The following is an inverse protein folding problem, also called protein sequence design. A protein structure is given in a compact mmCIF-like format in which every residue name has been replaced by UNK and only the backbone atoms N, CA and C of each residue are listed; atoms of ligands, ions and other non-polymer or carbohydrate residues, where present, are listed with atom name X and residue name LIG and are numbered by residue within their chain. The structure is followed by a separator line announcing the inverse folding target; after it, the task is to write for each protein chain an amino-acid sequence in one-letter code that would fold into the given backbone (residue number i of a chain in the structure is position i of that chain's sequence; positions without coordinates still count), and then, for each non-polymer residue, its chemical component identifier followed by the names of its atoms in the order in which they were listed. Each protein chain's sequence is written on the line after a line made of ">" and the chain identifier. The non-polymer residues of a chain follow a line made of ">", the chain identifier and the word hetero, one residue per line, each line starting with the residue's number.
data_IF_128450249041
#
_entry.id   IF_128450249041
#
_cell.length_a   1.000
_cell.length_b   1.000
_cell.length_c   1.000
_cell.angle_alpha   90.00
_cell.angle_beta   90.00
_cell.angle_gamma   90.00
#
_symmetry.space_group_name_H-M   'P 1'
#
loop_
_entity.id
_entity.type
_entity.pdbx_description
1 polymer ?
2 non-polymer ?
3 non-polymer ?
4 water ?
#
# COMPACT_ATOMS: atom_id res chain seq x y z
N UNK A 23 -18.88 -3.36 26.44
CA UNK A 23 -19.50 -4.56 25.87
C UNK A 23 -20.15 -4.26 24.52
N UNK A 24 -19.44 -3.50 23.68
CA UNK A 24 -19.90 -3.17 22.33
C UNK A 24 -20.38 -4.40 21.58
N UNK A 25 -21.55 -4.29 20.96
CA UNK A 25 -21.99 -5.26 19.96
C UNK A 25 -22.25 -4.50 18.67
N UNK A 26 -21.82 -5.08 17.54
CA UNK A 26 -22.07 -4.47 16.24
C UNK A 26 -23.55 -4.53 15.88
N UNK A 27 -24.12 -3.40 15.46
CA UNK A 27 -25.54 -3.32 15.09
C UNK A 27 -25.73 -3.15 13.58
N UNK A 28 -24.77 -2.53 12.92
CA UNK A 28 -24.87 -2.25 11.48
C UNK A 28 -23.51 -2.35 10.83
N UNK A 29 -23.49 -2.85 9.60
CA UNK A 29 -22.30 -2.81 8.74
C UNK A 29 -22.78 -2.22 7.44
N UNK A 30 -22.29 -1.04 7.09
CA UNK A 30 -22.71 -0.38 5.86
C UNK A 30 -21.52 -0.23 4.93
N UNK A 31 -21.76 -0.34 3.63
CA UNK A 31 -20.66 -0.40 2.66
C UNK A 31 -20.97 0.54 1.50
N UNK A 32 -19.96 1.31 1.08
CA UNK A 32 -20.06 2.16 -0.11
C UNK A 32 -18.88 1.87 -1.01
N UNK A 33 -19.02 2.19 -2.30
CA UNK A 33 -17.89 2.18 -3.22
C UNK A 33 -17.74 3.60 -3.76
N UNK A 34 -16.52 4.14 -3.72
CA UNK A 34 -16.29 5.52 -4.16
C UNK A 34 -15.27 5.60 -5.29
N UNK A 35 -15.43 6.57 -6.19
CA UNK A 35 -14.39 6.93 -7.16
C UNK A 35 -13.77 8.27 -6.77
N UNK A 36 -12.45 8.32 -6.62
CA UNK A 36 -11.77 9.59 -6.35
C UNK A 36 -10.68 9.86 -7.38
N UNK A 37 -10.49 11.14 -7.74
CA UNK A 37 -9.54 11.51 -8.79
C UNK A 37 -8.10 11.71 -8.33
N UNK A 38 -7.18 11.39 -9.24
CA UNK A 38 -5.76 11.69 -9.09
C UNK A 38 -5.51 13.09 -9.64
N UNK A 39 -4.30 13.60 -9.51
CA UNK A 39 -3.96 14.90 -10.10
C UNK A 39 -3.46 14.73 -11.54
N UNK A 40 -2.67 13.68 -11.75
CA UNK A 40 -2.04 13.41 -13.04
C UNK A 40 -2.07 11.90 -13.31
N UNK A 41 -1.97 11.49 -14.58
CA UNK A 41 -2.01 10.05 -14.85
C UNK A 41 -0.82 9.29 -14.26
N UNK A 42 -1.03 7.99 -14.03
CA UNK A 42 -0.05 7.15 -13.35
C UNK A 42 0.11 5.84 -14.13
N UNK A 43 1.31 5.60 -14.64
CA UNK A 43 1.57 4.47 -15.53
C UNK A 43 2.42 3.37 -14.89
N UNK A 44 1.83 2.18 -14.72
CA UNK A 44 2.62 1.01 -14.35
C UNK A 44 2.88 0.18 -15.61
N UNK A 45 3.55 -0.96 -15.47
CA UNK A 45 3.80 -1.84 -16.61
C UNK A 45 2.49 -2.49 -17.06
N UNK A 46 1.47 -2.27 -16.24
CA UNK A 46 0.22 -3.01 -16.23
C UNK A 46 -0.89 -2.17 -16.86
N UNK A 47 -0.95 -0.88 -16.49
CA UNK A 47 -2.00 0.01 -16.96
C UNK A 47 -1.64 1.49 -16.72
N UNK A 48 -2.52 2.38 -17.15
CA UNK A 48 -2.41 3.81 -16.86
C UNK A 48 -3.71 4.30 -16.23
N UNK A 49 -3.63 4.80 -14.99
CA UNK A 49 -4.82 5.19 -14.24
C UNK A 49 -4.92 6.69 -14.02
N UNK A 50 -6.15 7.17 -13.81
CA UNK A 50 -6.41 8.59 -13.56
C UNK A 50 -7.31 8.80 -12.34
N UNK A 51 -7.60 7.72 -11.63
CA UNK A 51 -8.42 7.78 -10.43
C UNK A 51 -8.31 6.52 -9.60
N UNK A 52 -8.83 6.57 -8.37
CA UNK A 52 -8.93 5.39 -7.52
C UNK A 52 -10.39 5.00 -7.33
N UNK A 53 -10.65 3.69 -7.30
CA UNK A 53 -11.91 3.19 -6.80
C UNK A 53 -11.61 2.47 -5.50
N UNK A 54 -12.38 2.78 -4.45
CA UNK A 54 -12.16 2.18 -3.13
C UNK A 54 -13.47 1.75 -2.50
N UNK A 55 -13.40 0.81 -1.56
CA UNK A 55 -14.57 0.36 -0.81
C UNK A 55 -14.47 0.86 0.63
N UNK A 56 -15.55 1.48 1.11
CA UNK A 56 -15.58 2.08 2.44
C UNK A 56 -16.59 1.35 3.30
N UNK A 57 -16.22 1.06 4.55
CA UNK A 57 -17.08 0.31 5.46
C UNK A 57 -17.24 1.08 6.77
N UNK A 58 -18.46 1.16 7.26
CA UNK A 58 -18.70 1.70 8.59
C UNK A 58 -19.32 0.62 9.44
N UNK A 59 -18.71 0.36 10.59
CA UNK A 59 -19.25 -0.57 11.57
C UNK A 59 -19.86 0.20 12.73
N UNK A 60 -21.17 0.02 12.93
CA UNK A 60 -21.87 0.69 14.02
C UNK A 60 -22.08 -0.24 15.20
N UNK A 61 -21.99 0.29 16.42
CA UNK A 61 -22.20 -0.52 17.61
C UNK A 61 -23.35 0.00 18.46
N UNK A 62 -23.76 -0.80 19.43
CA UNK A 62 -24.90 -0.43 20.28
C UNK A 62 -24.52 0.65 21.29
N UNK A 63 -23.25 1.02 21.35
CA UNK A 63 -22.81 2.09 22.24
C UNK A 63 -22.71 3.42 21.48
N UNK A 64 -22.97 3.36 20.18
CA UNK A 64 -22.98 4.57 19.37
C UNK A 64 -21.65 4.80 18.68
N UNK A 65 -20.65 3.98 19.03
CA UNK A 65 -19.33 4.10 18.40
C UNK A 65 -19.43 3.68 16.94
N UNK A 66 -18.78 4.43 16.07
CA UNK A 66 -18.73 4.08 14.65
C UNK A 66 -17.28 3.92 14.20
N UNK A 67 -16.94 2.72 13.75
CA UNK A 67 -15.61 2.47 13.22
C UNK A 67 -15.61 2.49 11.70
N UNK A 68 -14.57 3.08 11.12
CA UNK A 68 -14.47 3.20 9.67
C UNK A 68 -13.29 2.43 9.11
N UNK A 69 -13.52 1.73 8.01
CA UNK A 69 -12.47 1.07 7.28
C UNK A 69 -12.55 1.43 5.81
N UNK A 70 -11.47 1.16 5.08
CA UNK A 70 -11.40 1.44 3.66
C UNK A 70 -10.43 0.45 3.04
N UNK A 71 -10.74 -0.03 1.85
CA UNK A 71 -9.91 -1.05 1.23
C UNK A 71 -9.92 -0.86 -0.28
N UNK A 72 -9.16 -1.69 -1.00
CA UNK A 72 -8.98 -1.49 -2.43
C UNK A 72 -10.14 -2.02 -3.26
N UNK A 73 -10.29 -1.44 -4.46
CA UNK A 73 -11.29 -1.86 -5.45
C UNK A 73 -12.75 -1.59 -5.07
N UNK A 74 -13.68 -2.04 -5.92
CA UNK A 74 -15.07 -1.62 -5.83
C UNK A 74 -16.08 -2.73 -5.69
N UNK A 75 -16.97 -2.86 -6.68
CA UNK A 75 -18.11 -3.76 -6.61
C UNK A 75 -17.82 -5.17 -6.08
N UNK A 76 -16.78 -5.84 -6.61
CA UNK A 76 -16.58 -7.20 -6.10
C UNK A 76 -16.07 -7.27 -4.66
N UNK A 77 -15.34 -6.26 -4.20
CA UNK A 77 -14.89 -6.26 -2.81
C UNK A 77 -16.06 -5.91 -1.90
N UNK A 78 -16.83 -4.89 -2.27
CA UNK A 78 -18.03 -4.55 -1.52
C UNK A 78 -18.97 -5.74 -1.38
N UNK A 79 -19.07 -6.56 -2.44
CA UNK A 79 -19.99 -7.70 -2.42
C UNK A 79 -19.57 -8.71 -1.36
N UNK A 80 -18.27 -8.94 -1.22
CA UNK A 80 -17.76 -9.87 -0.22
C UNK A 80 -18.06 -9.35 1.19
N UNK A 81 -17.80 -8.05 1.42
CA UNK A 81 -18.06 -7.46 2.73
C UNK A 81 -19.54 -7.61 3.11
N UNK A 82 -20.42 -7.34 2.16
CA UNK A 82 -21.85 -7.42 2.44
C UNK A 82 -22.30 -8.85 2.75
N UNK A 83 -21.61 -9.84 2.20
CA UNK A 83 -21.93 -11.23 2.50
C UNK A 83 -21.42 -11.65 3.88
N UNK A 84 -20.31 -11.07 4.31
CA UNK A 84 -19.78 -11.32 5.65
C UNK A 84 -20.54 -10.57 6.74
N UNK A 85 -21.22 -9.49 6.35
CA UNK A 85 -21.88 -8.59 7.31
C UNK A 85 -22.95 -9.18 8.24
N UNK A 86 -23.89 -9.98 7.71
CA UNK A 86 -24.99 -10.43 8.59
C UNK A 86 -24.48 -11.16 9.84
N UNK A 87 -23.42 -11.95 9.70
CA UNK A 87 -22.86 -12.68 10.83
C UNK A 87 -22.03 -11.81 11.77
N UNK A 88 -21.65 -10.61 11.30
CA UNK A 88 -20.96 -9.66 12.15
C UNK A 88 -21.90 -9.01 13.16
N UNK A 89 -23.19 -8.95 12.82
CA UNK A 89 -24.18 -8.34 13.69
C UNK A 89 -24.23 -9.10 15.01
N UNK A 90 -24.12 -8.37 16.11
CA UNK A 90 -24.17 -8.96 17.44
C UNK A 90 -22.83 -9.40 17.99
N UNK A 91 -21.77 -9.23 17.21
CA UNK A 91 -20.42 -9.57 17.68
C UNK A 91 -19.66 -8.34 18.20
N UNK A 92 -18.58 -8.58 18.92
CA UNK A 92 -17.75 -7.50 19.44
C UNK A 92 -16.66 -7.12 18.45
N UNK A 93 -16.39 -5.82 18.28
CA UNK A 93 -15.30 -5.41 17.39
C UNK A 93 -13.94 -5.88 17.91
N UNK A 94 -13.87 -6.21 19.19
CA UNK A 94 -12.63 -6.74 19.77
C UNK A 94 -12.35 -8.18 19.31
N UNK A 95 -13.40 -8.89 18.90
CA UNK A 95 -13.28 -10.33 18.55
C UNK A 95 -12.71 -10.60 17.16
N UNK A 96 -11.56 -10.00 16.87
CA UNK A 96 -10.97 -10.14 15.53
C UNK A 96 -10.36 -11.51 15.27
N UNK A 97 -9.81 -12.16 16.29
CA UNK A 97 -9.27 -13.50 16.05
C UNK A 97 -10.38 -14.43 15.56
N UNK A 98 -11.55 -14.35 16.22
CA UNK A 98 -12.68 -15.18 15.84
C UNK A 98 -13.18 -14.84 14.43
N UNK A 99 -13.24 -13.55 14.10
CA UNK A 99 -13.68 -13.13 12.78
C UNK A 99 -12.76 -13.67 11.67
N UNK A 100 -11.46 -13.50 11.85
CA UNK A 100 -10.51 -13.98 10.86
C UNK A 100 -10.57 -15.50 10.67
N UNK A 101 -10.73 -16.24 11.77
CA UNK A 101 -10.83 -17.70 11.67
C UNK A 101 -12.12 -18.11 10.96
N UNK A 102 -13.21 -17.41 11.26
CA UNK A 102 -14.49 -17.71 10.63
C UNK A 102 -14.40 -17.52 9.11
N UNK A 103 -13.66 -16.50 8.70
CA UNK A 103 -13.56 -16.15 7.28
C UNK A 103 -12.31 -16.73 6.62
N UNK A 104 -11.73 -17.77 7.22
CA UNK A 104 -10.46 -18.31 6.75
C UNK A 104 -10.46 -18.79 5.30
N UNK A 105 -11.60 -19.25 4.82
CA UNK A 105 -11.68 -19.77 3.46
C UNK A 105 -11.93 -18.70 2.40
N UNK A 106 -12.31 -17.51 2.83
CA UNK A 106 -12.63 -16.45 1.89
C UNK A 106 -11.46 -16.14 0.92
N UNK A 107 -10.23 -15.98 1.44
CA UNK A 107 -9.12 -15.69 0.52
C UNK A 107 -8.76 -16.87 -0.39
N UNK A 108 -9.10 -18.10 0.00
CA UNK A 108 -8.79 -19.23 -0.87
C UNK A 108 -9.53 -19.14 -2.19
N UNK A 109 -10.77 -18.66 -2.13
CA UNK A 109 -11.61 -18.55 -3.31
C UNK A 109 -11.54 -17.19 -3.97
N UNK A 110 -11.56 -16.14 -3.15
CA UNK A 110 -11.69 -14.77 -3.67
C UNK A 110 -10.33 -14.08 -3.84
N UNK A 111 -9.26 -14.76 -3.41
CA UNK A 111 -7.91 -14.25 -3.56
C UNK A 111 -7.66 -12.89 -2.92
N UNK A 112 -6.93 -12.04 -3.64
CA UNK A 112 -6.55 -10.70 -3.17
C UNK A 112 -7.81 -9.93 -2.72
N UNK A 113 -8.89 -10.04 -3.50
CA UNK A 113 -10.13 -9.34 -3.15
C UNK A 113 -10.71 -9.84 -1.83
N UNK A 114 -10.52 -11.13 -1.53
CA UNK A 114 -10.94 -11.68 -0.25
C UNK A 114 -10.16 -11.09 0.92
N UNK A 115 -8.83 -11.08 0.82
CA UNK A 115 -8.03 -10.40 1.84
C UNK A 115 -8.45 -8.94 2.00
N UNK A 116 -8.68 -8.27 0.87
CA UNK A 116 -9.04 -6.85 0.88
C UNK A 116 -10.35 -6.61 1.61
N UNK A 117 -11.34 -7.45 1.35
CA UNK A 117 -12.65 -7.31 1.97
C UNK A 117 -12.54 -7.54 3.48
N UNK A 118 -11.80 -8.58 3.86
CA UNK A 118 -11.57 -8.83 5.28
C UNK A 118 -10.84 -7.65 5.95
N UNK A 119 -9.86 -7.08 5.25
CA UNK A 119 -9.11 -5.94 5.79
C UNK A 119 -9.97 -4.72 6.07
N UNK A 120 -10.97 -4.46 5.25
CA UNK A 120 -11.86 -3.32 5.46
C UNK A 120 -12.59 -3.46 6.80
N UNK A 121 -13.09 -4.67 7.07
CA UNK A 121 -13.77 -4.94 8.32
C UNK A 121 -12.79 -4.86 9.48
N UNK A 122 -11.62 -5.47 9.29
CA UNK A 122 -10.54 -5.45 10.28
C UNK A 122 -10.20 -4.02 10.72
N UNK A 123 -9.93 -3.16 9.74
CA UNK A 123 -9.59 -1.76 10.02
C UNK A 123 -10.72 -1.02 10.74
N UNK A 124 -11.96 -1.22 10.28
CA UNK A 124 -13.10 -0.59 10.92
C UNK A 124 -13.22 -1.02 12.38
N UNK A 125 -12.92 -2.28 12.65
CA UNK A 125 -12.96 -2.76 14.05
C UNK A 125 -11.85 -2.13 14.90
N UNK A 126 -10.65 -1.99 14.35
CA UNK A 126 -9.59 -1.30 15.08
C UNK A 126 -9.95 0.15 15.39
N UNK A 127 -10.58 0.82 14.43
CA UNK A 127 -11.04 2.18 14.63
C UNK A 127 -12.06 2.23 15.76
N UNK A 128 -13.00 1.29 15.73
CA UNK A 128 -14.04 1.22 16.77
C UNK A 128 -13.43 0.88 18.14
N UNK A 129 -12.46 -0.04 18.16
CA UNK A 129 -11.76 -0.39 19.40
C UNK A 129 -11.06 0.82 20.01
N UNK A 130 -10.32 1.56 19.20
CA UNK A 130 -9.70 2.79 19.67
C UNK A 130 -10.69 3.81 20.21
N UNK A 131 -11.79 4.02 19.48
CA UNK A 131 -12.79 4.99 19.94
C UNK A 131 -13.47 4.54 21.23
N UNK A 132 -13.71 3.25 21.36
CA UNK A 132 -14.36 2.72 22.55
C UNK A 132 -13.47 2.83 23.80
N UNK A 133 -12.16 2.80 23.58
CA UNK A 133 -11.19 2.80 24.67
C UNK A 133 -10.52 4.16 24.88
N UNK A 134 -10.84 5.12 24.01
CA UNK A 134 -10.23 6.44 24.09
C UNK A 134 -8.76 6.44 23.72
N UNK A 135 -8.32 5.43 22.97
CA UNK A 135 -6.92 5.31 22.58
C UNK A 135 -6.74 5.35 21.08
N UNK A 136 -5.60 5.85 20.62
CA UNK A 136 -5.25 5.75 19.20
C UNK A 136 -5.01 4.29 18.82
N UNK A 137 -5.22 3.97 17.55
CA UNK A 137 -4.84 2.63 17.07
C UNK A 137 -3.35 2.44 17.27
N UNK A 138 -2.57 3.50 17.07
CA UNK A 138 -1.12 3.43 17.29
C UNK A 138 -0.81 2.91 18.69
N UNK A 139 -1.53 3.42 19.68
CA UNK A 139 -1.29 3.00 21.06
C UNK A 139 -1.75 1.58 21.37
N UNK A 140 -2.74 1.10 20.61
CA UNK A 140 -3.19 -0.30 20.75
C UNK A 140 -2.27 -1.28 20.01
N UNK A 141 -1.30 -0.74 19.27
CA UNK A 141 -0.37 -1.55 18.49
C UNK A 141 1.05 -1.52 19.04
N UNK A 142 1.20 -1.01 20.26
CA UNK A 142 2.51 -0.97 20.90
C UNK A 142 3.04 0.43 21.11
N UNK A 143 2.28 1.43 20.67
CA UNK A 143 2.69 2.80 20.88
C UNK A 143 3.70 3.29 19.84
N UNK A 144 3.85 4.60 19.76
CA UNK A 144 4.71 5.20 18.75
C UNK A 144 6.20 5.00 19.03
N UNK A 145 6.95 4.70 17.97
CA UNK A 145 8.41 4.78 17.98
C UNK A 145 8.87 5.88 17.02
N UNK A 146 7.95 6.36 16.20
CA UNK A 146 8.18 7.52 15.33
C UNK A 146 6.85 8.24 15.10
N UNK A 147 6.88 9.57 14.89
CA UNK A 147 5.63 10.31 14.69
C UNK A 147 5.49 10.92 13.30
N UNK A 148 6.47 10.67 12.44
CA UNK A 148 6.40 11.07 11.03
C UNK A 148 6.77 9.89 10.16
N UNK A 149 6.17 9.82 8.98
CA UNK A 149 6.44 8.70 8.05
C UNK A 149 6.82 9.24 6.68
N UNK A 150 8.09 9.02 6.27
CA UNK A 150 8.50 9.51 4.96
C UNK A 150 7.81 8.72 3.87
N UNK A 151 7.48 9.39 2.76
CA UNK A 151 6.87 8.70 1.63
C UNK A 151 7.76 8.83 0.40
N UNK A 152 7.37 8.13 -0.66
CA UNK A 152 8.23 7.97 -1.83
C UNK A 152 7.66 8.70 -3.03
N UNK A 153 8.53 9.38 -3.78
CA UNK A 153 8.11 9.98 -5.04
C UNK A 153 7.98 8.90 -6.10
N UNK A 154 6.79 8.75 -6.65
CA UNK A 154 6.55 7.75 -7.65
C UNK A 154 6.62 8.39 -9.03
N UNK A 155 7.54 7.94 -9.86
CA UNK A 155 7.67 8.48 -11.22
C UNK A 155 7.41 7.41 -12.28
N UNK A 156 6.75 7.81 -13.35
CA UNK A 156 6.40 6.88 -14.42
C UNK A 156 6.62 7.56 -15.76
N UNK A 157 6.58 6.79 -16.84
CA UNK A 157 6.80 7.34 -18.18
C UNK A 157 5.72 8.34 -18.59
N UNK A 158 4.59 8.33 -17.89
CA UNK A 158 3.52 9.31 -18.15
C UNK A 158 3.97 10.72 -17.75
N UNK A 159 5.07 10.82 -17.01
CA UNK A 159 5.62 12.11 -16.60
C UNK A 159 6.49 12.71 -17.70
N UNK A 160 6.76 11.93 -18.74
CA UNK A 160 7.51 12.41 -19.90
C UNK A 160 6.74 12.14 -21.19
N UNK A 161 5.53 12.72 -21.32
CA UNK A 161 4.54 12.38 -22.35
C UNK A 161 5.07 12.54 -23.77
N UNK A 162 5.80 13.62 -24.00
CA UNK A 162 6.23 13.93 -25.35
C UNK A 162 7.44 13.15 -25.84
N UNK A 163 8.18 12.56 -24.90
CA UNK A 163 9.55 12.11 -25.15
C UNK A 163 9.78 10.98 -26.16
N UNK A 164 10.79 11.20 -27.01
CA UNK A 164 11.37 10.17 -27.87
C UNK A 164 12.21 9.26 -26.99
N UNK A 165 12.38 7.99 -27.39
CA UNK A 165 13.23 7.02 -26.67
C UNK A 165 14.60 7.61 -26.32
N UNK A 166 15.19 8.35 -27.25
CA UNK A 166 16.49 8.98 -27.03
C UNK A 166 16.42 10.05 -25.92
N UNK A 167 15.29 10.75 -25.84
CA UNK A 167 15.12 11.85 -24.89
C UNK A 167 14.52 11.45 -23.55
N UNK A 168 13.93 10.25 -23.49
CA UNK A 168 13.21 9.81 -22.30
C UNK A 168 14.02 9.82 -20.99
N UNK A 169 15.25 9.30 -20.98
CA UNK A 169 15.99 9.32 -19.71
C UNK A 169 16.22 10.72 -19.15
N UNK A 170 16.64 11.66 -19.99
CA UNK A 170 16.86 13.04 -19.54
C UNK A 170 15.56 13.68 -19.04
N UNK A 171 14.48 13.47 -19.78
CA UNK A 171 13.18 14.00 -19.38
C UNK A 171 12.73 13.44 -18.04
N UNK A 172 12.97 12.15 -17.82
CA UNK A 172 12.61 11.53 -16.54
C UNK A 172 13.47 12.02 -15.38
N UNK A 173 14.75 12.24 -15.65
CA UNK A 173 15.68 12.72 -14.63
C UNK A 173 15.36 14.15 -14.22
N UNK A 174 15.05 14.99 -15.20
CA UNK A 174 14.68 16.38 -14.91
C UNK A 174 13.38 16.43 -14.11
N UNK A 175 12.45 15.54 -14.45
CA UNK A 175 11.22 15.43 -13.67
C UNK A 175 11.49 14.98 -12.23
N UNK A 176 12.34 13.97 -12.08
CA UNK A 176 12.67 13.46 -10.75
C UNK A 176 13.27 14.57 -9.88
N UNK A 177 14.18 15.35 -10.44
CA UNK A 177 14.83 16.43 -9.70
C UNK A 177 13.80 17.45 -9.21
N UNK A 178 12.89 17.86 -10.09
CA UNK A 178 11.83 18.79 -9.71
C UNK A 178 10.96 18.24 -8.59
N UNK A 179 10.56 16.98 -8.70
CA UNK A 179 9.70 16.37 -7.68
C UNK A 179 10.40 16.28 -6.33
N UNK A 180 11.67 15.87 -6.33
CA UNK A 180 12.44 15.75 -5.10
C UNK A 180 12.72 17.12 -4.48
N UNK A 181 13.14 18.08 -5.30
CA UNK A 181 13.45 19.41 -4.80
C UNK A 181 12.20 20.12 -4.27
N UNK A 182 11.08 19.97 -4.98
CA UNK A 182 9.84 20.61 -4.56
C UNK A 182 9.16 19.90 -3.38
N UNK A 183 9.29 18.57 -3.33
CA UNK A 183 8.53 17.78 -2.37
C UNK A 183 9.28 17.28 -1.15
N UNK A 184 10.61 17.30 -1.21
CA UNK A 184 11.41 16.85 -0.09
C UNK A 184 11.45 15.34 0.11
N UNK A 185 11.13 14.59 -0.94
CA UNK A 185 11.09 13.14 -0.86
C UNK A 185 12.45 12.52 -0.59
N UNK A 186 12.49 11.53 0.30
CA UNK A 186 13.72 10.79 0.63
C UNK A 186 14.01 9.68 -0.37
N UNK A 187 12.99 9.26 -1.10
CA UNK A 187 13.13 8.12 -2.00
C UNK A 187 12.39 8.39 -3.31
N UNK A 188 12.88 7.79 -4.38
CA UNK A 188 12.26 7.88 -5.70
C UNK A 188 12.09 6.47 -6.25
N UNK A 189 10.90 6.17 -6.77
CA UNK A 189 10.64 4.86 -7.33
C UNK A 189 10.16 4.98 -8.76
N UNK A 190 10.90 4.39 -9.69
CA UNK A 190 10.50 4.32 -11.09
C UNK A 190 9.58 3.13 -11.35
N UNK A 191 8.44 3.39 -11.98
CA UNK A 191 7.61 2.29 -12.45
C UNK A 191 8.20 1.76 -13.74
N UNK A 192 8.67 0.51 -13.70
CA UNK A 192 9.33 -0.09 -14.84
C UNK A 192 8.32 -0.59 -15.83
N UNK A 193 8.82 -1.13 -16.94
CA UNK A 193 7.97 -1.53 -18.07
C UNK A 193 8.53 -2.78 -18.71
N UNK A 194 7.93 -3.21 -19.81
CA UNK A 194 8.47 -4.34 -20.56
C UNK A 194 9.76 -3.96 -21.27
N UNK A 195 9.98 -2.65 -21.46
CA UNK A 195 11.18 -2.11 -22.08
C UNK A 195 12.28 -2.02 -21.03
N UNK A 196 12.90 -3.14 -20.68
CA UNK A 196 13.89 -3.14 -19.59
C UNK A 196 15.15 -2.35 -19.92
N UNK A 197 15.58 -2.33 -21.18
CA UNK A 197 16.74 -1.53 -21.53
C UNK A 197 16.47 -0.03 -21.32
N UNK A 198 15.26 0.39 -21.65
CA UNK A 198 14.86 1.78 -21.44
C UNK A 198 14.73 2.12 -19.96
N UNK A 199 14.23 1.17 -19.18
CA UNK A 199 14.14 1.34 -17.73
C UNK A 199 15.54 1.60 -17.15
N UNK A 200 16.52 0.80 -17.58
CA UNK A 200 17.90 0.96 -17.11
C UNK A 200 18.48 2.33 -17.49
N UNK A 201 18.22 2.75 -18.72
CA UNK A 201 18.68 4.05 -19.20
C UNK A 201 18.11 5.19 -18.35
N UNK A 202 16.83 5.09 -18.02
CA UNK A 202 16.17 6.09 -17.18
C UNK A 202 16.82 6.13 -15.78
N UNK A 203 17.03 4.97 -15.18
CA UNK A 203 17.60 4.92 -13.85
C UNK A 203 19.01 5.51 -13.83
N UNK A 204 19.79 5.23 -14.88
CA UNK A 204 21.14 5.81 -14.97
C UNK A 204 21.10 7.33 -14.95
N UNK A 205 20.16 7.89 -15.70
CA UNK A 205 20.03 9.35 -15.78
C UNK A 205 19.53 9.93 -14.45
N UNK A 206 18.57 9.27 -13.83
CA UNK A 206 18.04 9.71 -12.53
C UNK A 206 19.12 9.69 -11.44
N UNK A 207 19.88 8.59 -11.37
CA UNK A 207 20.98 8.50 -10.40
C UNK A 207 22.02 9.60 -10.62
N UNK A 208 22.37 9.85 -11.88
CA UNK A 208 23.35 10.89 -12.18
C UNK A 208 22.87 12.25 -11.67
N UNK A 209 21.58 12.50 -11.81
CA UNK A 209 20.99 13.77 -11.42
C UNK A 209 20.76 13.87 -9.90
N UNK A 210 20.57 12.72 -9.28
CA UNK A 210 20.27 12.65 -7.84
C UNK A 210 21.16 11.61 -7.17
N UNK A 211 22.44 11.96 -6.93
CA UNK A 211 23.40 10.96 -6.45
C UNK A 211 23.09 10.46 -5.05
N UNK A 212 22.35 11.22 -4.26
CA UNK A 212 22.11 10.89 -2.87
C UNK A 212 20.75 10.28 -2.51
N UNK A 213 19.83 10.27 -3.46
CA UNK A 213 18.46 9.81 -3.19
C UNK A 213 18.38 8.28 -3.13
N UNK A 214 17.55 7.74 -2.24
CA UNK A 214 17.24 6.31 -2.30
C UNK A 214 16.43 6.06 -3.57
N UNK A 215 16.89 5.11 -4.39
CA UNK A 215 16.31 4.90 -5.71
C UNK A 215 15.88 3.45 -5.91
N UNK A 216 14.69 3.27 -6.47
CA UNK A 216 14.10 1.95 -6.67
C UNK A 216 13.53 1.83 -8.08
N UNK A 217 13.41 0.60 -8.57
CA UNK A 217 12.62 0.38 -9.79
C UNK A 217 11.71 -0.82 -9.56
N UNK A 218 10.50 -0.74 -10.11
CA UNK A 218 9.46 -1.76 -9.93
C UNK A 218 8.83 -2.04 -11.28
N UNK A 219 9.29 -3.10 -11.96
CA UNK A 219 8.71 -3.49 -13.25
C UNK A 219 7.39 -4.28 -13.11
N UNK A 220 6.89 -4.45 -11.88
CA UNK A 220 5.68 -5.20 -11.63
C UNK A 220 5.68 -6.58 -12.31
N UNK A 221 6.83 -7.24 -12.21
CA UNK A 221 7.07 -8.60 -12.71
C UNK A 221 7.04 -8.72 -14.23
N UNK A 222 7.30 -7.61 -14.92
CA UNK A 222 7.18 -7.59 -16.38
C UNK A 222 8.41 -8.13 -17.14
N UNK A 223 9.52 -8.33 -16.44
CA UNK A 223 10.75 -8.77 -17.08
C UNK A 223 10.91 -10.27 -16.95
N UNK A 224 11.46 -10.92 -17.98
CA UNK A 224 11.83 -12.33 -17.83
C UNK A 224 12.98 -12.47 -16.86
N UNK A 225 13.26 -13.70 -16.40
CA UNK A 225 14.38 -13.88 -15.47
C UNK A 225 15.75 -13.56 -16.12
N UNK A 226 16.02 -14.07 -17.34
CA UNK A 226 17.30 -13.67 -17.95
C UNK A 226 17.43 -12.15 -18.15
N UNK A 227 16.36 -11.48 -18.54
CA UNK A 227 16.43 -10.02 -18.69
C UNK A 227 16.60 -9.33 -17.33
N UNK A 228 16.03 -9.92 -16.27
CA UNK A 228 16.18 -9.38 -14.91
C UNK A 228 17.62 -9.51 -14.44
N UNK A 229 18.26 -10.63 -14.78
CA UNK A 229 19.66 -10.79 -14.43
C UNK A 229 20.52 -9.80 -15.23
N UNK A 230 20.30 -9.69 -16.54
CA UNK A 230 21.08 -8.76 -17.33
C UNK A 230 20.90 -7.32 -16.85
N UNK A 231 19.64 -6.92 -16.61
CA UNK A 231 19.37 -5.57 -16.12
C UNK A 231 19.92 -5.35 -14.73
N UNK A 232 19.75 -6.34 -13.85
CA UNK A 232 20.22 -6.25 -12.47
C UNK A 232 21.72 -6.02 -12.41
N UNK A 233 22.47 -6.78 -13.22
CA UNK A 233 23.92 -6.59 -13.30
C UNK A 233 24.25 -5.18 -13.71
N UNK A 234 23.55 -4.67 -14.72
CA UNK A 234 23.76 -3.31 -15.20
C UNK A 234 23.46 -2.26 -14.13
N UNK A 235 22.47 -2.56 -13.29
CA UNK A 235 22.01 -1.59 -12.30
C UNK A 235 22.81 -1.59 -11.01
N UNK A 236 23.69 -2.58 -10.82
CA UNK A 236 24.49 -2.65 -9.59
C UNK A 236 25.24 -1.35 -9.32
N UNK A 237 25.75 -0.72 -10.38
CA UNK A 237 26.58 0.47 -10.21
C UNK A 237 25.79 1.65 -9.64
N UNK A 238 24.47 1.55 -9.63
CA UNK A 238 23.66 2.68 -9.18
C UNK A 238 23.31 2.62 -7.70
N UNK A 239 23.70 1.54 -7.02
CA UNK A 239 23.38 1.33 -5.60
C UNK A 239 21.90 1.61 -5.26
N UNK A 240 21.00 0.90 -5.94
CA UNK A 240 19.58 1.05 -5.68
C UNK A 240 19.26 0.56 -4.28
N UNK A 241 18.25 1.19 -3.66
CA UNK A 241 17.79 0.72 -2.36
C UNK A 241 17.24 -0.69 -2.51
N UNK A 242 16.45 -0.90 -3.56
CA UNK A 242 16.08 -2.24 -3.96
C UNK A 242 15.55 -2.29 -5.38
N UNK A 243 15.58 -3.49 -5.91
CA UNK A 243 14.95 -3.86 -7.15
C UNK A 243 13.67 -4.59 -6.74
N UNK A 244 12.52 -4.07 -7.15
CA UNK A 244 11.23 -4.57 -6.69
C UNK A 244 10.54 -5.37 -7.80
N UNK A 245 10.24 -6.65 -7.53
CA UNK A 245 9.53 -7.50 -8.48
C UNK A 245 9.95 -7.35 -9.94
N UNK A 246 11.24 -7.62 -10.23
CA UNK A 246 11.63 -7.59 -11.65
C UNK A 246 10.88 -8.64 -12.45
N UNK A 247 10.64 -9.80 -11.85
CA UNK A 247 10.08 -10.96 -12.58
C UNK A 247 9.01 -11.66 -11.75
N UNK A 248 8.35 -12.63 -12.36
CA UNK A 248 7.27 -13.38 -11.72
C UNK A 248 7.81 -14.53 -10.88
N UNK A 249 7.24 -14.73 -9.70
CA UNK A 249 7.35 -16.01 -8.99
C UNK A 249 8.51 -16.15 -8.03
N UNK A 250 8.33 -16.98 -7.01
CA UNK A 250 9.43 -17.30 -6.08
C UNK A 250 10.66 -17.89 -6.77
N UNK A 251 10.46 -18.79 -7.73
CA UNK A 251 11.59 -19.42 -8.40
C UNK A 251 12.43 -18.39 -9.15
N UNK A 252 11.77 -17.54 -9.93
CA UNK A 252 12.47 -16.54 -10.71
C UNK A 252 13.16 -15.52 -9.83
N UNK A 253 12.45 -15.06 -8.81
CA UNK A 253 13.04 -14.10 -7.89
C UNK A 253 14.28 -14.67 -7.21
N UNK A 254 14.21 -15.93 -6.81
CA UNK A 254 15.38 -16.57 -6.20
C UNK A 254 16.56 -16.66 -7.18
N UNK A 255 16.28 -16.90 -8.46
CA UNK A 255 17.37 -16.94 -9.44
C UNK A 255 18.01 -15.56 -9.59
N UNK A 256 17.18 -14.52 -9.55
CA UNK A 256 17.70 -13.15 -9.60
C UNK A 256 18.57 -12.85 -8.37
N UNK A 257 18.06 -13.17 -7.18
CA UNK A 257 18.81 -12.90 -5.95
C UNK A 257 20.14 -13.66 -5.96
N UNK A 258 20.17 -14.86 -6.54
CA UNK A 258 21.42 -15.61 -6.55
C UNK A 258 22.51 -14.94 -7.39
N UNK A 259 22.12 -14.14 -8.39
CA UNK A 259 23.09 -13.55 -9.31
C UNK A 259 23.31 -12.06 -9.10
N UNK A 260 22.26 -11.33 -8.74
CA UNK A 260 22.29 -9.87 -8.77
C UNK A 260 22.53 -9.28 -7.37
N UNK A 261 23.54 -8.41 -7.25
CA UNK A 261 23.87 -7.84 -5.94
C UNK A 261 23.16 -6.50 -5.69
N UNK A 262 21.84 -6.60 -5.57
CA UNK A 262 20.95 -5.49 -5.24
C UNK A 262 19.89 -6.14 -4.37
N UNK A 263 19.54 -5.51 -3.22
CA UNK A 263 18.46 -6.11 -2.43
C UNK A 263 17.19 -6.25 -3.26
N UNK A 264 16.54 -7.40 -3.14
CA UNK A 264 15.38 -7.73 -3.93
C UNK A 264 14.13 -7.63 -3.07
N UNK A 265 13.15 -6.87 -3.53
CA UNK A 265 11.91 -6.61 -2.79
C UNK A 265 10.71 -7.19 -3.51
N UNK A 266 9.68 -7.60 -2.77
CA UNK A 266 8.44 -8.05 -3.43
C UNK A 266 7.16 -7.59 -2.76
N UNK A 267 6.13 -7.39 -3.58
CA UNK A 267 4.75 -7.39 -3.11
C UNK A 267 3.89 -8.29 -4.00
N UNK A 268 4.53 -9.24 -4.66
CA UNK A 268 3.84 -10.07 -5.64
C UNK A 268 4.12 -11.59 -5.49
N UNK A 269 5.32 -11.97 -5.07
CA UNK A 269 5.64 -13.39 -4.91
C UNK A 269 5.50 -13.88 -3.45
N UNK A 270 5.44 -12.95 -2.50
CA UNK A 270 5.11 -13.26 -1.13
C UNK A 270 3.98 -12.31 -0.75
N UNK A 271 2.74 -12.81 -0.74
CA UNK A 271 1.58 -11.95 -0.52
C UNK A 271 0.66 -12.53 0.54
N UNK A 272 1.12 -13.61 1.17
CA UNK A 272 0.38 -14.24 2.26
C UNK A 272 1.36 -15.11 3.02
N UNK A 273 1.00 -15.51 4.24
CA UNK A 273 1.90 -16.31 5.05
C UNK A 273 2.27 -17.67 4.46
N UNK A 274 1.37 -18.26 3.67
CA UNK A 274 1.66 -19.54 3.01
C UNK A 274 2.85 -19.45 2.07
N UNK A 275 3.15 -18.23 1.61
CA UNK A 275 4.27 -18.02 0.69
C UNK A 275 5.60 -17.85 1.42
N UNK A 276 5.54 -17.54 2.71
CA UNK A 276 6.72 -17.06 3.41
C UNK A 276 7.77 -18.14 3.65
N UNK A 277 7.37 -19.28 4.20
CA UNK A 277 8.35 -20.35 4.43
C UNK A 277 9.01 -20.82 3.12
N UNK A 278 8.22 -21.06 2.06
CA UNK A 278 8.90 -21.44 0.82
C UNK A 278 9.85 -20.35 0.30
N UNK A 279 9.48 -19.08 0.40
CA UNK A 279 10.34 -18.00 -0.08
C UNK A 279 11.62 -17.94 0.74
N UNK A 280 11.54 -18.25 2.04
CA UNK A 280 12.78 -18.26 2.83
C UNK A 280 13.67 -19.43 2.50
N UNK A 281 13.09 -20.62 2.36
CA UNK A 281 13.92 -21.79 2.08
C UNK A 281 14.60 -21.66 0.72
N UNK A 282 13.93 -21.00 -0.21
CA UNK A 282 14.48 -20.84 -1.55
C UNK A 282 15.26 -19.54 -1.71
N UNK A 283 15.38 -18.77 -0.63
CA UNK A 283 16.16 -17.52 -0.63
C UNK A 283 15.71 -16.59 -1.76
N UNK A 284 14.42 -16.29 -1.78
CA UNK A 284 13.83 -15.57 -2.90
C UNK A 284 13.89 -14.06 -2.80
N UNK A 285 13.88 -13.52 -1.56
CA UNK A 285 13.74 -12.07 -1.39
C UNK A 285 14.53 -11.53 -0.20
N UNK A 286 14.90 -10.26 -0.27
CA UNK A 286 15.61 -9.61 0.81
C UNK A 286 14.72 -8.63 1.60
N UNK A 287 13.66 -8.16 0.94
CA UNK A 287 12.77 -7.13 1.50
C UNK A 287 11.34 -7.54 1.13
N UNK A 288 10.41 -7.46 2.09
CA UNK A 288 9.00 -7.73 1.77
C UNK A 288 8.18 -6.50 2.01
N UNK A 289 7.29 -6.17 1.07
CA UNK A 289 6.28 -5.14 1.33
C UNK A 289 5.12 -5.70 2.12
N UNK A 290 4.78 -5.03 3.21
CA UNK A 290 3.51 -5.28 3.86
C UNK A 290 2.47 -4.40 3.19
N UNK A 291 1.21 -4.66 3.51
CA UNK A 291 0.09 -3.87 3.01
C UNK A 291 -1.12 -4.49 3.70
N UNK A 292 -1.76 -3.72 4.56
CA UNK A 292 -2.88 -4.20 5.36
C UNK A 292 -3.97 -4.81 4.49
N UNK A 293 -4.20 -4.22 3.33
CA UNK A 293 -5.33 -4.59 2.46
C UNK A 293 -5.02 -5.86 1.67
N UNK A 294 -3.73 -6.08 1.41
CA UNK A 294 -3.27 -7.26 0.74
C UNK A 294 -3.16 -8.46 1.70
N UNK A 295 -2.89 -8.17 2.97
CA UNK A 295 -2.65 -9.24 3.94
C UNK A 295 -3.84 -9.49 4.85
N UNK A 296 -4.90 -8.71 4.67
CA UNK A 296 -6.17 -8.97 5.34
C UNK A 296 -6.38 -8.32 6.69
N UNK A 297 -5.42 -7.51 7.15
CA UNK A 297 -5.61 -6.82 8.42
C UNK A 297 -4.38 -6.24 9.07
N UNK A 298 -4.60 -5.55 10.18
CA UNK A 298 -3.52 -4.89 10.90
C UNK A 298 -2.66 -5.87 11.69
N UNK A 299 -3.29 -6.78 12.44
CA UNK A 299 -2.48 -7.79 13.17
C UNK A 299 -1.61 -8.63 12.24
N UNK A 300 -2.13 -8.98 11.07
CA UNK A 300 -1.33 -9.74 10.10
C UNK A 300 -0.07 -8.95 9.70
N UNK A 301 -0.22 -7.64 9.57
CA UNK A 301 0.88 -6.77 9.15
C UNK A 301 1.93 -6.61 10.26
N UNK A 302 1.48 -6.44 11.50
CA UNK A 302 2.40 -6.49 12.64
C UNK A 302 3.11 -7.83 12.71
N UNK A 303 2.39 -8.93 12.45
CA UNK A 303 3.01 -10.25 12.44
C UNK A 303 4.05 -10.36 11.33
N UNK A 304 3.73 -9.83 10.16
CA UNK A 304 4.68 -9.88 9.05
C UNK A 304 5.95 -9.14 9.42
N UNK A 305 5.81 -7.99 10.09
CA UNK A 305 7.00 -7.24 10.54
C UNK A 305 7.89 -8.10 11.43
N UNK A 306 7.28 -8.84 12.34
CA UNK A 306 8.06 -9.71 13.21
C UNK A 306 8.76 -10.82 12.41
N UNK A 307 8.07 -11.37 11.42
CA UNK A 307 8.65 -12.39 10.56
C UNK A 307 9.87 -11.83 9.82
N UNK A 308 9.75 -10.58 9.33
CA UNK A 308 10.86 -9.95 8.64
C UNK A 308 12.05 -9.79 9.57
N UNK A 309 11.81 -9.29 10.78
CA UNK A 309 12.92 -9.18 11.75
C UNK A 309 13.60 -10.51 12.02
N UNK A 310 12.79 -11.57 12.20
CA UNK A 310 13.35 -12.90 12.48
C UNK A 310 14.26 -13.41 11.38
N UNK A 311 13.92 -13.10 10.12
CA UNK A 311 14.70 -13.57 8.99
C UNK A 311 15.67 -12.54 8.43
N UNK A 312 15.81 -11.42 9.13
CA UNK A 312 16.73 -10.39 8.69
C UNK A 312 16.33 -9.76 7.37
N UNK A 313 15.04 -9.66 7.13
CA UNK A 313 14.56 -9.05 5.91
C UNK A 313 14.24 -7.59 6.16
N UNK A 314 14.43 -6.76 5.13
CA UNK A 314 13.87 -5.43 5.17
C UNK A 314 12.37 -5.52 5.05
N UNK A 315 11.69 -4.46 5.46
CA UNK A 315 10.25 -4.37 5.24
C UNK A 315 9.88 -2.97 4.82
N UNK A 316 8.93 -2.84 3.90
CA UNK A 316 8.37 -1.54 3.61
C UNK A 316 6.86 -1.72 3.46
N UNK A 317 6.14 -0.65 3.18
CA UNK A 317 4.71 -0.78 2.86
C UNK A 317 4.44 -0.46 1.39
N UNK A 318 3.62 -1.33 0.78
CA UNK A 318 3.12 -1.18 -0.59
C UNK A 318 1.88 -0.32 -0.57
N UNK A 319 1.66 0.42 -1.65
CA UNK A 319 0.42 1.20 -1.76
C UNK A 319 -0.47 0.69 -2.89
N UNK A 320 -1.73 0.43 -2.56
CA UNK A 320 -2.72 0.03 -3.56
C UNK A 320 -3.70 1.13 -3.89
N UNK A 321 -3.36 2.37 -3.53
CA UNK A 321 -4.20 3.52 -3.85
C UNK A 321 -5.04 4.02 -2.68
N UNK A 322 -4.49 3.90 -1.47
CA UNK A 322 -5.21 4.27 -0.25
C UNK A 322 -5.61 5.73 -0.20
N UNK A 323 -6.84 5.97 0.23
CA UNK A 323 -7.28 7.31 0.58
C UNK A 323 -6.93 7.54 2.04
N UNK A 324 -7.58 8.51 2.66
CA UNK A 324 -7.22 8.93 4.00
C UNK A 324 -7.44 7.91 5.10
N UNK A 325 -8.56 7.19 5.05
CA UNK A 325 -8.86 6.19 6.08
C UNK A 325 -7.83 5.07 6.04
N UNK A 326 -7.60 4.55 4.84
CA UNK A 326 -6.67 3.44 4.68
C UNK A 326 -5.22 3.87 4.95
N UNK A 327 -4.89 5.11 4.61
CA UNK A 327 -3.54 5.62 4.86
C UNK A 327 -3.33 5.78 6.35
N UNK A 328 -4.35 6.28 7.06
CA UNK A 328 -4.28 6.47 8.50
C UNK A 328 -4.01 5.13 9.19
N UNK A 329 -4.60 4.06 8.68
CA UNK A 329 -4.32 2.74 9.25
C UNK A 329 -2.86 2.36 9.03
N UNK A 330 -2.37 2.58 7.81
CA UNK A 330 -0.97 2.29 7.53
C UNK A 330 -0.04 3.15 8.37
N UNK A 331 -0.44 4.39 8.62
CA UNK A 331 0.39 5.27 9.45
C UNK A 331 0.47 4.77 10.89
N UNK A 332 -0.63 4.25 11.43
CA UNK A 332 -0.62 3.66 12.77
C UNK A 332 0.35 2.48 12.84
N UNK A 333 0.35 1.67 11.79
CA UNK A 333 1.25 0.54 11.70
C UNK A 333 2.71 1.02 11.65
N UNK A 334 3.03 1.93 10.73
CA UNK A 334 4.41 2.40 10.62
C UNK A 334 4.87 3.08 11.92
N UNK A 335 4.00 3.87 12.52
CA UNK A 335 4.34 4.62 13.72
C UNK A 335 4.79 3.68 14.84
N UNK A 336 4.19 2.50 14.90
CA UNK A 336 4.39 1.59 16.03
C UNK A 336 5.31 0.42 15.72
N UNK A 337 5.94 0.44 14.53
CA UNK A 337 6.68 -0.73 14.07
C UNK A 337 8.12 -0.37 13.68
N UNK A 338 9.08 -0.64 14.57
CA UNK A 338 10.50 -0.33 14.32
C UNK A 338 11.01 -0.70 12.93
N UNK A 339 10.71 -1.90 12.42
CA UNK A 339 11.32 -2.33 11.17
C UNK A 339 10.83 -1.53 9.95
N UNK A 340 9.70 -0.86 10.06
CA UNK A 340 9.20 0.00 8.98
C UNK A 340 9.89 1.38 9.03
N UNK A 341 11.19 1.36 8.74
CA UNK A 341 12.06 2.53 8.91
C UNK A 341 12.39 3.21 7.60
N UNK A 342 11.73 2.76 6.52
CA UNK A 342 11.99 3.26 5.17
C UNK A 342 10.94 4.25 4.74
N UNK A 343 11.18 4.92 3.62
CA UNK A 343 10.14 5.75 3.02
C UNK A 343 9.12 4.82 2.37
N UNK A 344 7.87 4.88 2.82
CA UNK A 344 6.86 3.95 2.31
C UNK A 344 6.36 4.37 0.94
N UNK A 345 5.75 3.44 0.22
CA UNK A 345 5.01 3.81 -0.98
C UNK A 345 3.64 4.35 -0.55
N UNK A 346 3.21 5.43 -1.18
CA UNK A 346 1.91 6.01 -0.87
C UNK A 346 1.42 6.83 -2.05
N UNK A 347 0.25 6.46 -2.57
CA UNK A 347 -0.39 7.20 -3.65
C UNK A 347 -1.08 8.45 -3.11
N UNK A 348 -1.11 8.59 -1.78
CA UNK A 348 -1.91 9.62 -1.11
C UNK A 348 -1.64 11.03 -1.60
N UNK A 349 -0.37 11.37 -1.84
CA UNK A 349 -0.02 12.72 -2.26
C UNK A 349 -0.44 13.02 -3.69
N UNK A 350 -0.80 11.97 -4.43
CA UNK A 350 -1.18 12.10 -5.83
C UNK A 350 -2.69 12.24 -6.02
N UNK A 351 -3.43 12.22 -4.92
CA UNK A 351 -4.88 12.35 -4.98
C UNK A 351 -5.36 13.79 -4.97
N UNK A 352 -6.46 14.06 -5.69
CA UNK A 352 -6.96 15.42 -5.83
C UNK A 352 -7.96 15.78 -4.72
N UNK A 353 -8.37 14.77 -3.96
CA UNK A 353 -9.31 14.97 -2.88
C UNK A 353 -9.32 13.73 -1.98
N UNK A 354 -10.09 13.80 -0.90
CA UNK A 354 -10.17 12.70 0.06
C UNK A 354 -11.56 12.70 0.65
N UNK A 355 -11.87 11.70 1.47
CA UNK A 355 -13.20 11.59 2.09
C UNK A 355 -13.11 11.82 3.60
N UNK A 356 -11.93 12.23 4.06
CA UNK A 356 -11.75 12.70 5.42
C UNK A 356 -11.08 14.07 5.34
N UNK A 357 -10.99 14.77 6.47
CA UNK A 357 -10.17 15.97 6.53
C UNK A 357 -8.74 15.54 6.27
N UNK A 358 -8.04 16.26 5.38
CA UNK A 358 -6.76 15.79 4.84
C UNK A 358 -5.70 15.49 5.90
N UNK A 359 -4.89 14.47 5.65
CA UNK A 359 -3.75 14.16 6.51
C UNK A 359 -2.69 15.25 6.35
N UNK A 360 -1.83 15.40 7.33
CA UNK A 360 -0.76 16.39 7.25
C UNK A 360 0.43 15.84 6.49
N UNK A 361 0.68 16.42 5.32
CA UNK A 361 1.83 16.05 4.50
C UNK A 361 2.72 17.27 4.37
N UNK A 362 3.96 17.14 4.82
CA UNK A 362 4.88 18.27 4.80
C UNK A 362 6.30 17.76 4.59
N UNK A 363 6.97 18.31 3.59
CA UNK A 363 8.36 18.00 3.31
C UNK A 363 8.57 16.50 3.09
N UNK A 364 7.64 15.86 2.40
CA UNK A 364 7.77 14.46 2.03
C UNK A 364 7.51 13.46 3.15
N UNK A 365 6.89 13.91 4.24
CA UNK A 365 6.47 12.97 5.28
C UNK A 365 5.07 13.24 5.81
N UNK A 366 4.37 12.15 6.12
CA UNK A 366 3.02 12.20 6.67
C UNK A 366 3.09 12.15 8.17
N UNK A 367 2.30 12.99 8.82
CA UNK A 367 2.23 12.99 10.27
C UNK A 367 1.25 11.93 10.72
N UNK A 368 1.64 11.14 11.72
CA UNK A 368 0.78 10.11 12.26
C UNK A 368 -0.36 10.80 12.99
N UNK A 369 -1.61 10.42 12.68
CA UNK A 369 -2.75 10.99 13.39
C UNK A 369 -2.69 10.72 14.88
N UNK A 370 -3.27 11.62 15.67
CA UNK A 370 -3.38 11.43 17.10
C UNK A 370 -4.87 11.44 17.42
N UNK A 371 -5.24 10.95 18.58
CA UNK A 371 -6.65 10.92 18.94
C UNK A 371 -7.20 9.51 18.76
N UNK A 372 -8.41 9.27 19.26
CA UNK A 372 -8.97 7.92 19.36
C UNK A 372 -9.15 7.26 18.00
N UNK A 373 -8.98 5.94 17.98
CA UNK A 373 -9.11 5.18 16.75
C UNK A 373 -8.06 5.59 15.73
N UNK A 374 -8.44 5.63 14.46
CA UNK A 374 -7.52 5.98 13.40
C UNK A 374 -7.19 7.46 13.41
N UNK A 375 -7.95 8.24 14.18
CA UNK A 375 -7.69 9.66 14.33
C UNK A 375 -8.17 10.48 13.15
N UNK A 376 -9.17 9.97 12.43
CA UNK A 376 -9.70 10.67 11.27
C UNK A 376 -11.17 11.03 11.44
N UNK A 377 -11.59 12.06 10.72
CA UNK A 377 -13.00 12.45 10.70
C UNK A 377 -13.53 12.38 9.28
N UNK A 378 -14.54 11.54 9.08
CA UNK A 378 -15.06 11.27 7.75
C UNK A 378 -16.04 12.36 7.30
N UNK A 379 -15.81 12.91 6.11
CA UNK A 379 -16.73 13.86 5.50
C UNK A 379 -17.79 13.05 4.77
N UNK A 380 -18.95 12.91 5.38
CA UNK A 380 -20.00 12.04 4.84
C UNK A 380 -20.67 12.62 3.59
N UNK A 381 -20.52 13.93 3.40
CA UNK A 381 -21.01 14.56 2.18
C UNK A 381 -20.11 14.16 0.99
N UNK A 382 -18.80 14.12 1.22
CA UNK A 382 -17.89 13.72 0.16
C UNK A 382 -18.05 12.24 -0.12
N UNK A 383 -18.24 11.46 0.94
CA UNK A 383 -18.49 10.02 0.81
C UNK A 383 -19.72 9.77 -0.07
N UNK A 384 -20.83 10.44 0.27
CA UNK A 384 -22.05 10.31 -0.51
C UNK A 384 -21.85 10.77 -1.96
N UNK A 385 -21.12 11.87 -2.13
CA UNK A 385 -20.88 12.40 -3.48
C UNK A 385 -20.09 11.44 -4.35
N UNK A 386 -18.99 10.92 -3.80
CA UNK A 386 -18.09 10.07 -4.58
C UNK A 386 -18.64 8.66 -4.76
N UNK A 387 -19.57 8.27 -3.88
CA UNK A 387 -20.30 7.02 -4.09
C UNK A 387 -21.26 7.18 -5.27
N UNK A 388 -21.83 8.38 -5.40
CA UNK A 388 -22.67 8.68 -6.53
C UNK A 388 -21.88 8.69 -7.81
N UNK A 389 -20.67 9.26 -7.77
CA UNK A 389 -19.78 9.27 -8.92
C UNK A 389 -19.50 7.83 -9.37
N UNK A 390 -19.22 6.95 -8.42
CA UNK A 390 -19.02 5.55 -8.74
C UNK A 390 -20.28 4.88 -9.32
N UNK A 391 -21.44 5.20 -8.75
CA UNK A 391 -22.69 4.61 -9.20
C UNK A 391 -22.94 4.90 -10.67
N UNK A 392 -22.61 6.11 -11.09
CA UNK A 392 -22.88 6.54 -12.46
C UNK A 392 -21.75 6.17 -13.43
N UNK A 393 -20.51 6.23 -12.95
CA UNK A 393 -19.33 6.05 -13.81
C UNK A 393 -18.82 4.63 -13.84
N UNK A 394 -19.08 3.88 -12.77
CA UNK A 394 -18.59 2.52 -12.65
C UNK A 394 -17.19 2.48 -12.05
N UNK A 395 -16.76 1.28 -11.67
CA UNK A 395 -15.42 1.07 -11.11
C UNK A 395 -14.32 1.49 -12.09
N UNK A 396 -13.23 2.03 -11.57
CA UNK A 396 -12.06 2.35 -12.39
C UNK A 396 -11.05 1.21 -12.32
N UNK A 397 -11.30 0.30 -11.38
CA UNK A 397 -10.47 -0.87 -11.14
C UNK A 397 -11.19 -2.10 -11.69
N UNK A 398 -10.46 -3.20 -11.87
CA UNK A 398 -11.10 -4.48 -12.09
C UNK A 398 -11.36 -4.94 -13.50
#
# INVERSE_FOLDING_TARGET
>A
MHHHHHHSSGVDLGTENLYFQSMMKITDVDVWVVNLPLVNPFTSSFETKTGETRTVVRVRTDSGVEGWGETMWGAPVAAIVRRMAPDLIGTSPFALEAFHRKQHMVPFFYGYLGYAAIAAVDVACWDAMGKATGQSVTDLLGGAVRDEVPITALITRADAPGATPADLPKAMAEHAVRVVEEGGFDAVKLKGTTDCAGDVAILRAVREALPGVNLRVDPNAAWSVPDSVRAGIALEELDLEYLEDPCVGIEGMAQVKAKVRIPLCTNMCVVRFEDFAPAMRLNAVDVIHGDVYKWGGIAATKALAAHCETFGLGMNLHSGGELGIATAAHLAVVSSTPVLSRAIDSMYYLHADDIIEPLHLENGRLRVPSGPGLGVSVDEDKLRHYAGVNERDGDLTG
#
